data_IF_092371276523
#
_entry.id   IF_092371276523
#
_cell.length_a   1.000
_cell.length_b   1.000
_cell.length_c   1.000
_cell.angle_alpha   90.00
_cell.angle_beta   90.00
_cell.angle_gamma   90.00
#
_symmetry.space_group_name_H-M   'P 1'
#
loop_
_entity.id
_entity.type
_entity.pdbx_description
1 polymer ?
#
# COMPACT_ATOMS: atom_id res chain seq x y z
N UNK A 1 -27.31 3.39 -4.86
CA UNK A 1 -26.10 4.16 -3.70
C UNK A 1 -24.68 4.10 -4.92
N UNK A 2 -23.57 4.68 -5.33
CA UNK A 2 -22.56 3.98 -5.93
C UNK A 2 -21.52 3.27 -5.10
N UNK A 3 -21.62 2.37 -5.21
CA UNK A 3 -20.06 1.56 -4.65
C UNK A 3 -19.04 2.88 -3.99
N UNK A 4 -18.68 3.08 -2.59
CA UNK A 4 -17.40 3.38 -2.49
C UNK A 4 -16.07 2.08 -3.00
N UNK A 5 -15.16 2.91 -2.23
CA UNK A 5 -13.84 1.96 -2.40
C UNK A 5 -13.14 2.44 -1.26
N UNK A 6 -13.30 1.46 0.07
CA UNK A 6 -12.57 1.04 1.02
C UNK A 6 -10.85 0.99 0.98
N UNK A 7 -10.31 1.13 1.65
CA UNK A 7 -8.65 0.57 1.81
C UNK A 7 -8.84 0.02 3.22
N UNK A 8 -7.71 -1.30 2.27
CA UNK A 8 -6.93 -2.10 3.83
C UNK A 8 -4.98 -1.76 3.22
N UNK A 9 -4.45 -2.18 4.53
CA UNK A 9 -3.18 -1.99 5.02
C UNK A 9 -3.15 -3.17 5.70
N UNK A 10 -2.29 -4.43 4.76
CA UNK A 10 -2.10 -5.11 5.91
C UNK A 10 -0.60 -5.47 6.12
N UNK A 11 -0.52 -5.43 7.72
CA UNK A 11 0.72 -4.64 8.07
C UNK A 11 1.16 -6.16 9.03
N UNK A 12 0.79 -6.89 9.09
CA UNK A 12 1.33 -8.23 9.97
C UNK A 12 2.42 -8.71 9.52
N UNK A 13 2.43 -10.12 10.01
CA UNK A 13 3.91 -11.15 9.67
C UNK A 13 5.06 -10.56 10.57
N UNK A 14 5.74 -11.61 10.82
CA UNK A 14 6.69 -11.77 11.96
C UNK A 14 8.18 -11.39 11.55
N UNK A 15 8.01 -10.50 10.50
CA UNK A 15 9.25 -10.00 10.04
C UNK A 15 10.62 -10.41 10.04
N UNK A 16 10.79 -11.51 10.64
CA UNK A 16 11.88 -12.35 10.60
C UNK A 16 13.37 -11.88 9.72
N UNK A 17 12.85 -11.93 8.84
CA UNK A 17 14.17 -11.49 7.98
C UNK A 17 15.11 -10.26 8.47
N UNK A 18 14.12 -9.39 8.94
CA UNK A 18 15.10 -8.15 9.44
C UNK A 18 15.29 -8.17 10.96
N UNK A 19 15.43 -9.35 11.39
CA UNK A 19 16.08 -9.59 12.95
C UNK A 19 17.70 -9.17 12.67
N UNK A 20 18.17 -7.96 13.56
CA UNK A 20 17.17 -7.88 15.18
C UNK A 20 16.38 -6.56 15.20
N UNK A 21 16.02 -5.95 14.16
CA UNK A 21 15.29 -4.82 13.91
C UNK A 21 14.05 -5.14 14.41
N UNK A 22 13.34 -6.18 14.07
CA UNK A 22 11.82 -6.34 14.65
C UNK A 22 11.84 -7.32 15.69
N UNK A 23 12.55 -7.38 16.48
CA UNK A 23 12.73 -8.45 17.56
C UNK A 23 11.76 -7.88 18.28
N UNK A 24 11.43 -6.13 18.54
CA UNK A 24 10.26 -5.79 19.81
C UNK A 24 9.60 -4.68 18.70
N UNK A 25 9.60 -4.52 17.90
CA UNK A 25 8.63 -4.23 16.50
C UNK A 25 8.38 -4.03 15.20
N UNK A 26 6.95 -3.99 15.04
CA UNK A 26 6.28 -4.09 13.92
C UNK A 26 7.59 -3.90 12.74
N UNK A 27 8.04 -4.37 11.28
CA UNK A 27 8.65 -4.25 10.58
C UNK A 27 8.60 -2.69 9.73
N UNK A 28 6.64 -2.10 9.78
CA UNK A 28 5.95 -1.37 9.16
C UNK A 28 6.32 0.24 10.61
N UNK A 29 6.76 -0.56 11.31
CA UNK A 29 7.04 0.73 12.46
C UNK A 29 8.79 1.20 12.43
N UNK A 30 9.51 0.52 11.67
CA UNK A 30 10.82 0.83 11.27
C UNK A 30 10.71 2.01 10.68
N UNK A 31 11.99 3.12 10.87
CA UNK A 31 11.75 3.79 10.18
C UNK A 31 12.30 3.75 8.81
N UNK A 32 11.75 4.90 7.55
CA UNK A 32 12.26 5.06 5.87
C UNK A 32 12.75 6.36 6.23
N UNK A 33 14.03 6.35 6.55
CA UNK A 33 14.56 7.86 6.55
C UNK A 33 13.52 8.69 7.46
N UNK A 34 13.17 9.21 7.49
CA UNK A 34 12.11 10.49 7.90
C UNK A 34 11.02 10.29 8.76
N UNK A 35 10.24 9.18 8.47
CA UNK A 35 9.17 8.56 9.32
C UNK A 35 8.73 7.46 8.97
N UNK A 36 8.34 7.08 9.96
CA UNK A 36 7.79 5.17 10.14
C UNK A 36 7.16 4.96 8.67
N UNK A 37 7.57 3.17 8.21
CA UNK A 37 7.48 3.07 7.16
C UNK A 37 5.89 2.47 6.60
N UNK A 38 4.89 2.80 7.24
CA UNK A 38 3.39 2.61 7.36
C UNK A 38 2.76 3.75 6.71
N UNK A 39 3.43 5.07 6.81
CA UNK A 39 3.37 6.35 6.22
C UNK A 39 3.05 5.92 4.72
N UNK A 40 4.14 5.25 4.48
CA UNK A 40 3.74 4.93 2.88
C UNK A 40 2.67 4.70 1.99
N UNK A 41 2.65 3.24 2.69
CA UNK A 41 1.31 2.64 2.12
C UNK A 41 0.63 3.24 2.62
N UNK A 42 0.00 4.25 3.55
CA UNK A 42 -0.97 4.77 3.95
C UNK A 42 -1.56 5.92 3.18
N UNK A 43 -0.58 6.88 3.00
CA UNK A 43 -0.70 7.79 1.77
C UNK A 43 -0.44 7.73 0.56
N UNK A 44 -0.67 6.23 -0.31
CA UNK A 44 -1.14 5.64 -1.38
C UNK A 44 -2.82 5.77 -1.39
N UNK A 45 -3.58 5.04 -0.40
CA UNK A 45 -4.77 5.27 -0.39
C UNK A 45 -4.87 6.16 0.07
N UNK A 46 -4.31 7.52 0.53
CA UNK A 46 -5.20 8.97 0.56
C UNK A 46 -4.85 9.81 -0.51
N UNK A 47 -3.61 8.98 -1.78
CA UNK A 47 -3.65 9.79 -3.44
C UNK A 47 -5.00 9.14 -4.10
N UNK A 48 -5.64 7.94 -3.61
CA UNK A 48 -6.21 6.99 -4.16
C UNK A 48 -8.06 8.33 -3.48
N UNK A 49 -7.94 8.90 -2.87
CA UNK A 49 -8.82 9.83 -2.13
C UNK A 49 -9.35 8.40 -1.75
N UNK A 50 -9.27 7.58 -0.81
CA UNK A 50 -9.59 6.54 0.23
C UNK A 50 -9.47 7.10 1.30
N UNK A 51 -10.97 7.24 2.22
CA UNK A 51 -10.91 7.59 3.29
C UNK A 51 -11.33 6.79 4.71
N UNK A 52 -11.97 5.56 4.31
CA UNK A 52 -12.58 4.45 5.22
C UNK A 52 -11.00 3.39 5.21
N UNK A 53 -10.00 3.72 5.87
CA UNK A 53 -8.77 2.71 6.12
C UNK A 53 -9.03 1.29 6.85
N UNK A 54 -8.99 0.07 6.78
CA UNK A 54 -9.01 -0.78 7.88
C UNK A 54 -6.88 -1.09 7.84
N UNK A 55 -6.70 -0.83 8.87
CA UNK A 55 -4.98 -1.73 9.47
C UNK A 55 -5.33 -3.14 10.14
N UNK A 56 -4.74 -3.70 9.15
CA UNK A 56 -4.50 -5.36 9.65
C UNK A 56 -3.05 -5.56 10.33
N UNK A 57 -2.98 -6.38 11.61
CA UNK A 57 -1.68 -6.28 11.56
C UNK A 57 -2.12 -7.61 12.96
N UNK A 58 -0.90 -8.23 13.55
CA UNK A 58 -0.46 -9.25 14.68
C UNK A 58 -1.43 -8.64 15.89
N UNK A 59 -1.57 -8.91 16.64
CA UNK A 59 -1.96 -8.67 18.15
C UNK A 59 -0.99 -8.05 18.92
N UNK A 60 0.31 -8.03 18.69
CA UNK A 60 1.48 -7.86 19.62
C UNK A 60 1.82 -6.07 19.11
N UNK A 61 1.68 -6.16 17.66
CA UNK A 61 1.86 -4.81 16.76
C UNK A 61 0.55 -3.66 16.91
N UNK A 62 -0.60 -4.25 16.90
CA UNK A 62 -1.55 -3.62 16.64
C UNK A 62 -1.91 -2.26 17.47
N UNK A 63 -1.63 -2.20 19.01
CA UNK A 63 -1.90 -1.19 19.63
C UNK A 63 -0.55 -0.03 19.50
N UNK A 64 0.42 -0.40 18.78
CA UNK A 64 1.58 1.04 18.22
C UNK A 64 1.11 1.25 17.10
N UNK A 65 0.59 0.56 16.34
CA UNK A 65 -0.42 1.44 14.65
C UNK A 65 -1.39 2.50 15.53
N UNK A 66 -2.34 1.58 16.68
CA UNK A 66 -3.14 2.67 17.15
C UNK A 66 -2.57 4.06 18.07
N UNK A 67 -1.64 3.79 18.64
CA UNK A 67 -0.78 4.67 19.37
C UNK A 67 -0.08 6.01 18.62
N UNK A 68 0.38 5.29 17.23
CA UNK A 68 0.94 6.25 16.40
C UNK A 68 -0.70 6.64 15.75
N UNK A 69 -1.01 6.31 14.65
CA UNK A 69 -2.31 7.18 13.97
C UNK A 69 -3.51 7.36 14.26
N UNK A 70 -3.59 6.97 15.90
CA UNK A 70 -5.13 7.40 16.18
C UNK A 70 -6.36 6.95 15.67
N UNK A 71 -7.47 7.43 15.86
CA UNK A 71 -8.58 7.42 14.62
C UNK A 71 -8.78 7.73 13.19
N UNK A 72 -7.46 8.41 12.82
CA UNK A 72 -6.90 9.35 11.58
C UNK A 72 -7.31 10.72 11.29
N UNK A 73 -8.03 11.21 12.32
CA UNK A 73 -8.76 12.56 12.31
C UNK A 73 -8.29 13.37 11.97
N UNK A 74 -7.00 13.66 12.63
CA UNK A 74 -5.79 14.71 12.21
C UNK A 74 -5.81 14.46 10.58
N UNK A 75 -5.38 13.05 10.02
CA UNK A 75 -5.63 13.31 8.72
C UNK A 75 -6.82 13.44 7.70
N UNK A 76 -8.02 13.83 8.48
CA UNK A 76 -9.38 13.71 7.95
C UNK A 76 -9.91 12.35 6.97
N UNK A 77 -9.23 11.48 7.64
CA UNK A 77 -9.53 9.80 7.54
C UNK A 77 -10.26 9.40 8.57
N UNK A 78 -10.77 8.41 8.76
CA UNK A 78 -11.34 6.95 9.10
C UNK A 78 -10.57 5.83 9.49
N UNK A 79 -9.99 5.98 10.44
CA UNK A 79 -8.80 4.22 10.39
C UNK A 79 -9.57 3.45 11.64
N UNK A 80 -9.71 2.00 10.88
CA UNK A 80 -10.38 1.17 12.16
C UNK A 80 -9.17 0.46 12.16
N UNK A 81 -9.02 -0.74 12.95
CA UNK A 81 -8.03 -1.93 12.94
C UNK A 81 -8.49 -3.80 13.71
N UNK A 82 -8.20 -4.55 12.91
CA UNK A 82 -8.68 -5.48 12.98
C UNK A 82 -7.38 -6.69 13.34
N UNK A 83 -7.43 -7.50 13.72
CA UNK A 83 -6.46 -8.53 14.68
C UNK A 83 -5.97 -9.14 13.14
N UNK A 84 -4.88 -10.15 12.73
CA UNK A 84 -4.50 -11.45 12.01
C UNK A 84 -3.92 -11.83 13.15
N UNK A 85 -4.31 -12.71 13.37
CA UNK A 85 -3.87 -14.03 14.34
C UNK A 85 -2.88 -14.91 13.85
N UNK A 86 -2.79 -15.38 12.68
CA UNK A 86 -2.39 -16.31 12.21
C UNK A 86 -1.83 -15.36 10.72
N UNK A 87 -0.21 -15.56 9.72
CA UNK A 87 0.03 -15.47 8.91
C UNK A 87 -0.24 -16.15 7.88
N UNK A 88 -1.76 -16.48 7.22
CA UNK A 88 -2.03 -17.92 6.52
C UNK A 88 -2.42 -16.98 4.90
N UNK A 89 -1.78 -15.84 4.62
CA UNK A 89 -1.36 -15.61 2.81
C UNK A 89 -2.26 -14.03 2.95
N UNK A 90 -1.98 -13.38 2.15
CA UNK A 90 -2.85 -12.24 1.94
C UNK A 90 -4.11 -11.67 1.53
N UNK A 91 -4.44 -13.06 0.83
CA UNK A 91 -6.11 -12.81 1.00
C UNK A 91 -6.16 -13.09 1.78
N UNK A 92 -6.32 -13.69 3.08
CA UNK A 92 -6.80 -13.51 4.54
C UNK A 92 -7.26 -12.07 4.66
N UNK A 93 -6.62 -11.21 4.25
CA UNK A 93 -7.27 -9.78 4.54
C UNK A 93 -8.24 -9.41 4.57
N UNK A 94 -9.05 -9.92 3.28
CA UNK A 94 -10.60 -9.98 2.85
C UNK A 94 -10.99 -10.50 3.90
N UNK A 95 -10.82 -11.35 4.19
CA UNK A 95 -11.82 -12.12 5.34
C UNK A 95 -11.98 -12.23 6.33
N UNK A 96 -10.88 -11.29 7.06
CA UNK A 96 -10.78 -10.66 8.27
C UNK A 96 -11.23 -8.94 8.22
N UNK A 97 -11.54 -8.80 7.22
CA UNK A 97 -12.23 -7.50 6.62
C UNK A 97 -13.62 -7.10 5.83
N UNK A 98 -14.02 -8.27 6.01
CA UNK A 98 -15.49 -8.69 5.44
C UNK A 98 -16.06 -7.54 6.22
N UNK A 99 -16.77 -7.55 7.32
CA UNK A 99 -17.54 -6.55 7.92
C UNK A 99 -17.07 -5.15 7.88
N UNK A 100 -15.97 -4.80 7.66
CA UNK A 100 -15.39 -3.30 7.12
C UNK A 100 -15.81 -3.29 5.63
N UNK A 101 -15.31 -4.56 5.03
CA UNK A 101 -15.67 -4.30 3.46
C UNK A 101 -17.47 -3.73 3.03
N UNK A 102 -17.92 -4.54 3.87
CA UNK A 102 -19.35 -4.92 3.42
C UNK A 102 -20.11 -5.11 1.84
N UNK A 103 -20.51 -4.30 1.20
CA UNK A 103 -20.84 -4.20 -0.08
C UNK A 103 -19.97 -3.11 -0.92
N UNK A 104 -19.59 -2.78 -0.41
CA UNK A 104 -17.85 -1.40 -1.34
C UNK A 104 -16.96 -2.22 -1.72
N UNK A 105 -16.51 -1.31 -2.82
CA UNK A 105 -14.92 -2.62 -3.29
C UNK A 105 -13.96 -1.48 -2.47
N UNK A 106 -12.94 -2.78 -2.57
CA UNK A 106 -11.72 -2.04 -1.90
C UNK A 106 -10.19 -2.07 -2.89
N UNK A 107 -9.33 -1.39 -2.37
CA UNK A 107 -8.61 -1.02 -2.51
C UNK A 107 -7.38 -1.56 -1.60
N UNK A 108 -6.71 -2.87 -1.30
CA UNK A 108 -5.22 -3.18 0.02
C UNK A 108 -3.96 -2.81 -0.86
N UNK A 109 -3.39 -2.79 -0.10
CA UNK A 109 -1.63 -2.33 0.32
C UNK A 109 -1.51 -2.89 1.12
N UNK A 110 0.27 -3.63 0.40
CA UNK A 110 1.12 -4.43 1.33
C UNK A 110 1.73 -3.30 2.29
N UNK A 111 1.74 -3.43 3.85
CA UNK A 111 2.54 -1.94 4.87
C UNK A 111 3.63 -1.82 4.58
N UNK A 112 4.78 -2.85 3.73
CA UNK A 112 5.99 -2.42 3.74
C UNK A 112 6.59 -2.25 1.95
N UNK A 113 5.30 -2.05 1.51
CA UNK A 113 5.48 -1.28 0.03
C UNK A 113 5.73 0.16 -0.38
N UNK A 114 6.11 0.85 -1.02
CA UNK A 114 6.72 1.90 -1.31
C UNK A 114 6.27 2.32 -2.75
N UNK A 115 5.68 3.27 -3.13
CA UNK A 115 5.06 3.64 -4.41
C UNK A 115 5.70 5.48 -4.82
N UNK A 116 6.60 5.57 -5.61
CA UNK A 116 6.38 6.76 -6.13
C UNK A 116 7.01 6.69 -7.51
N UNK A 117 6.48 8.28 -7.89
CA UNK A 117 6.38 8.45 -9.42
C UNK A 117 5.35 9.54 -10.40
N UNK A 118 5.84 10.14 -11.03
CA UNK A 118 5.18 10.85 -11.58
C UNK A 118 3.45 10.67 -12.40
N UNK A 119 2.37 11.21 -12.11
CA UNK A 119 1.06 10.85 -12.46
C UNK A 119 0.63 9.28 -11.70
N UNK A 120 1.11 9.00 -10.41
CA UNK A 120 0.82 7.68 -9.89
C UNK A 120 -0.84 8.04 -9.51
N UNK A 121 -0.77 9.56 -8.35
CA UNK A 121 -2.16 10.00 -8.25
C UNK A 121 -3.30 10.00 -9.29
N UNK A 122 -2.94 10.19 -10.36
CA UNK A 122 -4.37 9.13 -11.48
C UNK A 122 -4.28 8.49 -11.71
N UNK A 123 -3.30 7.78 -11.74
CA UNK A 123 -3.23 6.21 -12.17
C UNK A 123 -4.23 5.36 -10.72
N UNK A 124 -3.92 6.13 -9.57
CA UNK A 124 -4.80 5.52 -8.50
C UNK A 124 -6.16 5.59 -8.81
N UNK A 125 -6.63 6.83 -9.04
CA UNK A 125 -7.75 7.24 -9.39
C UNK A 125 -8.26 6.84 -10.31
N UNK A 126 -7.73 6.47 -11.59
CA UNK A 126 -8.12 5.41 -12.64
C UNK A 126 -8.73 4.29 -12.48
N UNK A 127 -7.95 3.26 -10.91
CA UNK A 127 -7.93 2.63 -10.79
C UNK A 127 -9.27 2.21 -9.97
N UNK A 128 -9.71 3.12 -8.24
CA UNK A 128 -11.09 3.19 -8.34
C UNK A 128 -11.73 3.15 -8.95
N UNK A 129 -11.96 3.90 -10.30
CA UNK A 129 -12.88 4.06 -10.72
C UNK A 129 -13.34 2.90 -11.52
N UNK A 130 -12.23 2.23 -11.84
CA UNK A 130 -12.63 0.84 -12.60
C UNK A 130 -12.99 -0.37 -12.04
N UNK A 131 -14.72 -0.19 -11.87
CA UNK A 131 -15.56 -0.76 -11.30
C UNK A 131 -15.55 -2.35 -12.13
N UNK A 132 -16.21 -3.51 -10.85
CA UNK A 132 -16.37 -4.25 -11.86
C UNK A 132 -15.64 -5.47 -12.22
N UNK A 133 -14.05 -5.11 -11.97
CA UNK A 133 -12.86 -5.74 -12.36
C UNK A 133 -11.72 -5.49 -11.19
N UNK A 134 -11.02 -6.27 -11.50
CA UNK A 134 -9.58 -6.32 -10.46
C UNK A 134 -8.02 -5.54 -11.24
N UNK A 135 -7.78 -4.64 -10.20
CA UNK A 135 -6.92 -4.04 -10.94
C UNK A 135 -5.54 -3.88 -10.18
N UNK A 136 -4.22 -4.88 -10.85
CA UNK A 136 -2.96 -4.65 -10.18
C UNK A 136 -1.96 -3.78 -10.78
N UNK A 137 -0.54 -3.40 -10.49
CA UNK A 137 0.45 -3.07 -10.77
C UNK A 137 1.49 -4.22 -11.11
N UNK A 138 1.72 -3.81 -12.65
CA UNK A 138 2.92 -4.69 -12.83
C UNK A 138 4.47 -3.64 -12.84
N UNK A 139 5.54 -4.43 -12.64
CA UNK A 139 6.61 -3.58 -12.33
C UNK A 139 8.20 -4.57 -12.67
N UNK A 140 8.53 -3.70 -13.80
CA UNK A 140 9.78 -4.68 -14.38
C UNK A 140 10.81 -4.96 -13.36
N UNK A 141 11.45 -6.17 -13.07
CA UNK A 141 12.07 -6.80 -11.91
C UNK A 141 13.40 -7.91 -12.74
N UNK A 142 14.48 -7.34 -12.03
CA UNK A 142 15.74 -8.46 -12.31
C UNK A 142 15.69 -9.84 -11.81
N UNK A 143 15.22 -9.86 -10.86
CA UNK A 143 15.13 -11.14 -9.82
C UNK A 143 13.38 -11.67 -9.72
N UNK A 144 12.78 -11.91 -11.08
CA UNK A 144 11.88 -12.48 -11.21
C UNK A 144 10.81 -13.61 -10.18
N UNK A 145 11.89 -14.53 -9.92
CA UNK A 145 11.36 -15.45 -9.16
C UNK A 145 10.91 -15.55 -7.86
N UNK A 146 11.49 -14.60 -7.45
CA UNK A 146 10.83 -13.82 -6.26
C UNK A 146 9.01 -13.30 -5.95
N UNK A 147 8.75 -13.34 -7.13
CA UNK A 147 7.33 -12.61 -6.78
C UNK A 147 6.45 -13.06 -7.95
N UNK A 148 5.21 -13.11 -7.25
CA UNK A 148 4.01 -12.94 -8.39
C UNK A 148 4.40 -12.62 -9.71
N UNK A 149 4.37 -13.43 -10.92
CA UNK A 149 4.79 -12.85 -12.14
C UNK A 149 3.77 -13.08 -13.54
N UNK A 150 3.26 -11.84 -13.74
CA UNK A 150 2.39 -11.51 -14.91
C UNK A 150 3.02 -11.45 -16.43
N UNK A 151 2.22 -12.28 -16.82
CA UNK A 151 2.92 -12.37 -18.87
C UNK A 151 1.66 -11.87 -19.54
N UNK A 152 2.78 -11.51 -20.60
CA UNK A 152 1.23 -10.87 -21.61
C UNK A 152 1.63 -11.15 -23.15
N UNK A 153 0.18 -11.28 -23.87
CA UNK A 153 1.03 -11.77 -25.43
C UNK A 153 1.26 -10.14 -25.95
N UNK A 154 1.37 -10.46 -27.39
CA UNK A 154 2.08 -9.28 -28.10
C UNK A 154 1.32 -8.67 -28.55
N UNK A 155 -0.56 -8.37 -27.73
CA UNK A 155 -0.98 -7.48 -27.83
C UNK A 155 -0.80 -6.31 -26.65
N UNK A 156 -0.67 -7.11 -25.71
CA UNK A 156 -0.35 -6.99 -24.50
C UNK A 156 -1.78 -7.05 -23.45
N UNK A 157 -2.11 -8.56 -23.65
CA UNK A 157 -3.09 -8.65 -22.94
C UNK A 157 -2.51 -9.78 -21.73
N UNK A 158 -3.69 -9.96 -20.98
CA UNK A 158 -2.94 -10.83 -19.53
C UNK A 158 -2.59 -12.29 -20.20
N UNK A 159 -2.04 -13.25 -20.04
CA UNK A 159 -2.27 -15.09 -20.46
C UNK A 159 -2.14 -15.74 -19.35
N UNK A 160 -1.03 -15.35 -18.24
CA UNK A 160 -0.87 -15.81 -17.37
C UNK A 160 -0.55 -15.12 -16.00
N UNK A 161 -0.62 -15.39 -14.79
CA UNK A 161 -0.38 -15.18 -13.61
C UNK A 161 0.54 -16.50 -12.72
N UNK A 162 1.50 -16.14 -12.78
CA UNK A 162 2.07 -17.57 -11.51
C UNK A 162 2.53 -17.01 -10.35
N UNK A 163 2.79 -17.34 -9.33
CA UNK A 163 3.23 -17.00 -7.70
C UNK A 163 4.64 -17.73 -7.73
N UNK A 164 5.78 -17.18 -7.94
CA UNK A 164 7.24 -17.34 -7.55
C UNK A 164 7.31 -18.23 -8.30
N UNK A 165 7.58 -18.23 -9.80
CA UNK A 165 7.46 -19.60 -10.53
C UNK A 165 9.11 -19.67 -11.18
N UNK A 166 9.47 -21.11 -11.06
CA UNK A 166 10.77 -21.41 -10.81
C UNK A 166 11.57 -20.86 -12.36
N UNK A 167 10.86 -20.89 -13.41
CA UNK A 167 10.64 -20.71 -14.78
C UNK A 167 10.39 -19.12 -15.18
N UNK A 168 9.95 -17.95 -14.74
CA UNK A 168 9.49 -17.03 -15.27
C UNK A 168 9.13 -16.45 -16.62
N UNK A 169 8.27 -16.40 -17.23
CA UNK A 169 7.36 -16.38 -18.73
C UNK A 169 8.05 -14.60 -19.10
N UNK A 170 7.94 -13.66 -17.68
CA UNK A 170 8.47 -12.21 -18.03
C UNK A 170 9.08 -12.04 -16.40
N UNK A 171 9.29 -10.76 -17.08
CA UNK A 171 9.92 -9.56 -15.86
C UNK A 171 9.27 -8.90 -15.02
N UNK A 172 7.82 -8.84 -15.46
CA UNK A 172 7.09 -8.22 -14.73
C UNK A 172 6.33 -8.52 -13.13
N UNK A 173 6.86 -8.10 -12.10
CA UNK A 173 6.12 -8.66 -11.05
C UNK A 173 5.29 -7.59 -10.58
N UNK A 174 4.05 -8.64 -9.95
CA UNK A 174 2.93 -8.04 -9.38
C UNK A 174 2.96 -7.50 -8.10
N UNK A 175 2.84 -5.73 -7.99
CA UNK A 175 3.26 -5.22 -6.89
C UNK A 175 2.39 -5.36 -5.76
N UNK A 176 2.95 -4.93 -4.43
CA UNK A 176 2.02 -5.26 -3.30
C UNK A 176 0.78 -4.18 -3.02
N UNK A 177 -0.35 -3.61 -4.39
CA UNK A 177 -1.34 -3.20 -4.68
C UNK A 177 -2.06 -3.68 -5.25
N UNK A 178 -3.61 -3.47 -4.65
CA UNK A 178 -4.54 -4.09 -5.61
C UNK A 178 -5.83 -3.52 -5.03
N UNK A 179 -6.14 -3.30 -6.38
CA UNK A 179 -7.93 -2.37 -6.45
C UNK A 179 -9.02 -3.76 -6.78
N UNK A 180 -9.85 -4.19 -6.27
CA UNK A 180 -11.05 -5.35 -6.39
C UNK A 180 -12.63 -4.78 -6.25
N UNK A 181 -13.31 -5.69 -7.15
CA UNK A 181 -15.02 -5.32 -6.95
C UNK A 181 -15.28 -5.84 -5.46
N UNK A 182 -16.51 -5.91 -5.04
CA UNK A 182 -16.90 -7.09 -4.07
C UNK A 182 -16.69 -8.33 -4.13
N UNK A 183 -16.41 -8.87 -5.20
CA UNK A 183 -16.61 -10.05 -5.35
C UNK A 183 -15.15 -10.81 -4.70
N UNK A 184 -14.30 -10.19 -4.27
CA UNK A 184 -13.10 -10.18 -3.69
C UNK A 184 -13.12 -10.91 -2.67
N UNK A 185 -14.26 -10.94 -1.49
CA UNK A 185 -14.50 -11.37 -0.27
C UNK A 185 -14.89 -12.62 -0.56
N UNK A 186 -15.91 -12.98 -1.54
CA UNK A 186 -16.22 -14.51 -1.80
C UNK A 186 -15.43 -15.18 -2.32
N UNK A 187 -14.50 -14.75 -3.43
CA UNK A 187 -13.46 -15.20 -4.12
C UNK A 187 -12.18 -15.44 -2.95
N UNK A 188 -12.06 -14.84 -2.19
CA UNK A 188 -11.07 -15.24 -0.89
C UNK A 188 -11.41 -16.02 0.06
N UNK A 189 -12.68 -16.26 0.54
CA UNK A 189 -13.56 -17.14 1.50
C UNK A 189 -13.09 -18.80 0.78
N UNK A 190 -13.28 -18.90 -0.60
CA UNK A 190 -13.55 -19.84 -1.71
C UNK A 190 -11.72 -20.45 -2.14
N UNK A 191 -10.93 -19.48 -1.81
CA UNK A 191 -9.47 -20.26 -2.24
C UNK A 191 -9.39 -21.48 -1.19
N UNK A 192 -8.11 -22.52 -1.70
CA UNK A 192 -7.77 -23.77 -0.61
C UNK A 192 -6.55 -22.72 -0.37
N UNK A 193 -5.66 -23.32 0.64
CA UNK A 193 -4.75 -23.31 1.00
C UNK A 193 -3.47 -23.81 0.01
N UNK A 194 -2.23 -23.00 -0.59
CA UNK A 194 -1.69 -23.43 -1.59
C UNK A 194 -0.34 -24.38 -0.56
N UNK A 195 0.80 -25.03 -1.06
CA UNK A 195 1.49 -26.26 -0.59
C UNK A 195 2.05 -25.48 0.37
N UNK A 196 2.42 -24.18 0.64
CA UNK A 196 3.03 -23.31 1.92
C UNK A 196 1.90 -23.05 2.89
N UNK A 197 0.96 -23.46 2.90
CA UNK A 197 -0.79 -23.45 3.51
C UNK A 197 -1.22 -21.74 3.49
N UNK A 198 -0.86 -21.05 2.68
CA UNK A 198 -0.86 -19.73 2.65
C UNK A 198 -2.09 -19.55 1.38
N UNK A 199 -3.22 -18.57 1.51
CA UNK A 199 -3.86 -18.27 0.46
C UNK A 199 -3.70 -17.11 0.15
N UNK A 200 -2.84 -17.60 -1.26
CA UNK A 200 -2.32 -16.77 -2.10
C UNK A 200 -3.31 -15.82 -2.74
N UNK A 201 -2.70 -14.80 -2.89
CA UNK A 201 -3.18 -13.36 -3.99
C UNK A 201 -3.08 -13.56 -5.24
N UNK A 202 -1.90 -14.16 -6.03
CA UNK A 202 -1.72 -14.94 -7.35
C UNK A 202 -2.92 -15.68 -7.66
N UNK A 203 -3.83 -16.52 -6.52
CA UNK A 203 -4.64 -17.59 -6.87
C UNK A 203 -6.10 -16.68 -6.63
N UNK A 204 -6.01 -15.31 -5.90
CA UNK A 204 -7.51 -14.75 -6.27
C UNK A 204 -7.15 -14.02 -7.24
N UNK A 205 -6.37 -13.37 -8.05
CA UNK A 205 -5.97 -12.73 -9.24
C UNK A 205 -6.20 -14.07 -10.56
N UNK A 206 -5.65 -14.90 -10.57
CA UNK A 206 -5.93 -15.63 -11.22
C UNK A 206 -7.91 -16.07 -11.47
N UNK A 207 -8.35 -15.77 -10.45
CA UNK A 207 -10.12 -16.36 -10.58
C UNK A 207 -10.60 -14.90 -11.59
N UNK A 208 -9.95 -13.85 -11.36
CA UNK A 208 -9.98 -12.25 -11.81
C UNK A 208 -10.20 -12.40 -13.55
N UNK A 209 -9.45 -13.36 -13.67
CA UNK A 209 -8.21 -13.46 -14.97
C UNK A 209 -8.78 -14.30 -15.76
N UNK A 210 -9.43 -15.59 -15.41
CA UNK A 210 -10.50 -16.70 -16.19
C UNK A 210 -11.70 -16.02 -16.57
N UNK A 211 -12.15 -14.98 -15.54
CA UNK A 211 -13.02 -14.38 -15.84
C UNK A 211 -13.38 -12.85 -17.05
N UNK A 212 -11.72 -13.07 -17.33
CA UNK A 212 -11.45 -12.05 -17.92
C UNK A 212 -11.67 -10.23 -17.39
N UNK A 213 -11.52 -10.43 -16.69
CA UNK A 213 -12.14 -9.13 -15.31
C UNK A 213 -10.40 -8.55 -14.19
N UNK A 214 -9.25 -9.29 -15.13
CA UNK A 214 -7.94 -8.31 -14.68
C UNK A 214 -7.89 -7.59 -15.06
N UNK A 215 -7.20 -6.23 -14.79
CA UNK A 215 -6.23 -5.72 -15.65
C UNK A 215 -5.37 -5.34 -14.85
N UNK A 216 -3.98 -5.52 -15.78
CA UNK A 216 -2.65 -4.70 -15.03
C UNK A 216 -2.39 -3.84 -15.86
N UNK A 217 -1.77 -2.76 -15.26
CA UNK A 217 -1.35 -1.12 -14.84
C UNK A 217 -0.04 -1.34 -14.82
N UNK A 218 1.03 -1.08 -16.20
CA UNK A 218 2.35 -1.29 -15.94
C UNK A 218 2.72 0.02 -15.52
N UNK A 219 3.72 -0.03 -14.40
CA UNK A 219 4.38 1.03 -13.74
C UNK A 219 5.69 1.14 -14.35
N UNK A 220 6.03 1.93 -15.68
CA UNK A 220 7.01 2.02 -16.43
C UNK A 220 8.23 3.08 -15.77
N UNK A 221 8.95 3.82 -16.66
CA UNK A 221 9.96 4.62 -16.24
C UNK A 221 9.35 5.76 -15.70
N UNK A 222 9.87 6.05 -14.78
CA UNK A 222 9.42 7.33 -13.87
C UNK A 222 8.93 7.07 -12.54
N UNK A 223 8.53 5.56 -12.78
CA UNK A 223 8.22 5.12 -11.33
C UNK A 223 9.19 4.39 -10.43
N UNK A 224 9.18 4.26 -9.13
CA UNK A 224 9.64 3.36 -8.15
C UNK A 224 8.92 2.54 -7.31
N UNK A 225 9.13 1.35 -7.26
CA UNK A 225 8.37 0.27 -6.49
C UNK A 225 9.40 -0.28 -5.72
N UNK A 226 9.26 -0.38 -3.99
CA UNK A 226 10.30 -0.58 -3.43
C UNK A 226 9.37 -1.89 -2.09
N UNK A 227 10.23 -2.78 -2.81
CA UNK A 227 9.77 -3.89 -1.41
C UNK A 227 10.66 -3.86 -0.59
N UNK A 228 10.95 -3.58 0.58
CA UNK A 228 11.78 -3.22 1.95
C UNK A 228 11.62 -4.27 2.90
N UNK A 229 11.29 -5.87 2.09
CA UNK A 229 11.49 -7.39 2.65
C UNK A 229 12.55 -7.85 3.55
N UNK A 230 14.13 -7.26 3.21
CA UNK A 230 15.86 -7.54 3.19
C UNK A 230 16.21 -6.19 3.75
N UNK A 231 17.40 -6.67 4.84
CA UNK A 231 18.10 -5.19 5.09
C UNK A 231 18.59 -4.54 3.81
N UNK A 232 18.96 -4.68 2.95
CA UNK A 232 19.64 -4.30 1.90
C UNK A 232 18.23 -3.09 1.29
N UNK A 233 16.89 -4.40 0.64
CA UNK A 233 16.06 -3.18 0.65
C UNK A 233 15.89 -1.84 1.16
N UNK A 234 15.58 -2.64 2.81
CA UNK A 234 15.31 -1.19 3.86
C UNK A 234 16.07 -0.01 3.53
N UNK A 235 17.51 -0.38 3.39
CA UNK A 235 18.51 0.94 3.33
C UNK A 235 17.98 1.27 1.81
N UNK A 236 17.98 0.86 0.77
CA UNK A 236 17.83 1.63 -0.27
C UNK A 236 16.75 2.39 -0.39
N UNK A 237 15.56 1.77 0.08
CA UNK A 237 14.63 2.77 0.13
C UNK A 237 14.79 3.51 0.56
N UNK A 238 15.18 3.49 1.87
CA UNK A 238 15.98 5.33 2.85
C UNK A 238 16.66 6.17 1.86
N UNK A 239 17.77 5.97 1.38
CA UNK A 239 18.55 6.51 0.54
C UNK A 239 17.81 6.87 -0.99
N UNK A 240 16.82 6.49 -1.10
CA UNK A 240 16.06 6.64 -2.66
C UNK A 240 15.12 7.81 -2.06
N UNK A 241 14.55 7.71 -0.89
CA UNK A 241 13.21 8.77 -0.60
C UNK A 241 14.44 9.57 0.21
N UNK A 242 15.83 9.77 1.02
CA UNK A 242 16.40 11.01 1.76
C UNK A 242 16.76 11.57 -0.30
N UNK A 243 17.19 11.08 -1.25
CA UNK A 243 17.77 11.63 -2.49
C UNK A 243 16.55 12.56 -2.96
N UNK A 244 15.43 11.74 -3.03
CA UNK A 244 14.30 12.52 -3.77
C UNK A 244 14.08 13.71 -2.87
N UNK A 245 13.84 13.88 -1.81
CA UNK A 245 13.11 14.49 -0.96
C UNK A 245 14.39 15.51 -0.64
N UNK A 246 15.85 15.49 -0.37
CA UNK A 246 16.65 16.52 -0.35
C UNK A 246 17.13 16.90 -1.89
N UNK A 247 16.60 16.35 -3.31
CA UNK A 247 16.78 17.18 -4.45
C UNK A 247 15.85 18.35 -4.91
N UNK A 248 14.20 17.53 -4.59
CA UNK A 248 12.99 18.56 -4.81
C UNK A 248 12.42 19.22 -3.36
N UNK A 249 13.52 19.51 -2.52
CA UNK A 249 12.99 20.12 -1.37
C UNK A 249 11.30 19.71 -0.68
N UNK A 250 10.52 18.92 -1.00
CA UNK A 250 9.74 18.62 -0.60
C UNK A 250 9.12 16.99 0.04
N UNK A 251 8.56 16.64 0.95
CA UNK A 251 8.35 15.11 1.65
C UNK A 251 7.68 14.41 0.60
N UNK A 252 7.79 13.39 0.42
CA UNK A 252 7.11 11.81 0.14
C UNK A 252 5.92 11.37 0.90
N UNK A 253 4.72 11.17 0.85
CA UNK A 253 3.86 10.80 1.78
C UNK A 253 4.13 11.59 2.88
N UNK A 254 3.76 12.55 3.22
CA UNK A 254 3.43 13.46 4.01
C UNK A 254 1.92 13.45 4.19
N UNK A 255 1.31 12.87 5.17
CA UNK A 255 -0.06 12.76 5.40
C UNK A 255 -0.83 13.71 5.62
N UNK A 256 -0.68 14.40 6.65
CA UNK A 256 -0.81 16.20 6.29
C UNK A 256 -1.11 16.98 5.29
N UNK A 257 -0.40 17.06 4.51
CA UNK A 257 0.15 17.72 3.22
C UNK A 257 -0.81 17.18 1.98
N UNK A 258 -1.38 15.99 2.20
CA UNK A 258 -1.98 15.24 1.58
C UNK A 258 -3.15 15.18 1.80
N UNK A 259 -3.97 15.18 2.93
CA UNK A 259 -4.84 15.93 3.69
C UNK A 259 -5.80 16.94 3.64
N UNK A 260 -4.48 17.98 3.32
CA UNK A 260 -4.58 19.44 3.35
C UNK A 260 -4.73 19.50 1.52
N UNK A 261 -4.52 19.25 0.84
CA UNK A 261 -4.24 19.29 -0.78
C UNK A 261 -5.48 19.22 -1.00
N UNK A 262 -6.27 17.74 -0.25
CA UNK A 262 -7.50 17.33 -0.91
C UNK A 262 -8.59 18.10 -0.24
N UNK A 263 -8.24 19.13 0.56
CA UNK A 263 -9.23 20.03 1.58
C UNK A 263 -10.24 18.89 2.61
N UNK A 264 -9.36 17.65 3.21
CA UNK A 264 -10.08 17.10 4.48
C UNK A 264 -9.41 17.72 5.55
N UNK A 265 -8.35 18.28 5.49
CA UNK A 265 -8.11 19.15 6.63
C UNK A 265 -8.04 20.44 6.62
N UNK A 266 -7.95 21.80 7.55
CA UNK A 266 -7.97 22.80 7.04
C UNK A 266 -6.85 23.29 7.39
N UNK A 267 -6.19 24.46 7.56
CA UNK A 267 -4.77 24.94 7.70
C UNK A 267 -4.37 25.24 8.98
N UNK A 268 -5.90 25.16 10.49
CA UNK A 268 -5.66 25.46 11.60
C UNK A 268 -4.52 23.74 12.23
N UNK A 269 -5.35 22.58 11.35
CA UNK A 269 -4.99 21.53 11.52
C UNK A 269 -3.91 21.16 11.29
N UNK A 270 -3.82 21.53 9.97
CA UNK A 270 -2.35 21.38 9.90
C UNK A 270 -1.32 22.16 10.08
N UNK A 271 -1.70 23.32 10.60
CA UNK A 271 -0.78 23.83 11.43
C UNK A 271 -0.56 23.50 13.33
N UNK A 272 -1.04 22.94 14.42
CA UNK A 272 -1.42 22.18 15.04
C UNK A 272 -0.84 20.69 14.72
N UNK A 273 -0.47 19.81 13.38
CA UNK A 273 0.15 19.12 13.53
C UNK A 273 1.77 19.19 13.37
N UNK A 274 2.09 20.71 12.78
CA UNK A 274 3.24 20.91 12.21
C UNK A 274 3.91 21.22 14.14
N UNK A 275 2.80 21.77 14.98
CA UNK A 275 3.62 22.02 15.87
C UNK A 275 3.51 21.27 16.76
N UNK A 276 3.03 20.00 16.91
CA UNK A 276 3.13 18.99 17.60
C UNK A 276 4.93 18.41 17.10
N UNK A 277 4.71 18.18 15.67
CA UNK A 277 6.58 17.95 15.52
C UNK A 277 7.29 19.00 15.55
N UNK A 278 6.71 20.07 15.99
CA UNK A 278 8.46 20.96 16.65
C UNK A 278 9.29 20.98 15.45
N UNK A 279 10.33 21.27 15.86
CA UNK A 279 11.54 21.67 15.39
C UNK A 279 11.93 20.65 14.33
N UNK A 280 11.53 19.72 13.98
CA UNK A 280 11.74 18.49 13.29
C UNK A 280 11.30 18.77 11.75
N UNK A 281 11.93 18.24 10.69
CA UNK A 281 12.71 18.95 9.47
C UNK A 281 11.01 18.77 8.86
N UNK A 282 10.17 18.04 9.08
CA UNK A 282 9.00 17.34 8.80
C UNK A 282 7.94 18.49 9.08
N UNK A 283 8.25 18.57 10.58
CA UNK A 283 7.13 19.62 11.39
C UNK A 283 7.58 21.17 10.57
N UNK A 284 8.86 21.47 10.21
CA UNK A 284 8.67 22.88 9.62
C UNK A 284 8.82 22.74 7.68
N UNK A 285 8.92 21.67 7.33
CA UNK A 285 8.01 21.45 5.70
C UNK A 285 6.26 21.84 6.24
N UNK A 286 5.45 21.29 6.48
CA UNK A 286 4.23 21.08 6.75
C UNK A 286 4.34 23.14 7.27
N UNK A 287 4.80 23.63 8.08
CA UNK A 287 4.88 25.04 8.04
C UNK A 287 4.74 25.69 6.79
N UNK A 288 5.68 25.32 5.98
CA UNK A 288 6.11 25.69 4.42
C UNK A 288 4.81 25.50 3.90
N UNK A 289 4.06 24.16 3.94
CA UNK A 289 2.90 24.11 3.04
C UNK A 289 2.00 24.65 3.40
N UNK A 290 1.77 25.18 4.84
CA UNK A 290 0.43 26.12 5.48
C UNK A 290 0.59 27.77 4.95
N UNK A 291 1.70 28.33 4.85
CA UNK A 291 2.14 29.18 4.27
C UNK A 291 2.22 29.19 2.57
N UNK A 292 1.89 28.40 2.12
CA UNK A 292 2.07 28.27 0.36
C UNK A 292 3.27 28.58 -0.16
N UNK A 293 4.14 28.50 0.99
CA UNK A 293 5.78 28.10 0.07
C UNK A 293 5.85 27.12 -0.67
N UNK A 294 4.91 26.02 -0.48
CA UNK A 294 5.55 24.74 -1.31
C UNK A 294 4.31 24.63 -2.39
N UNK A 295 4.75 24.63 -4.18
CA UNK A 295 4.26 24.44 -5.12
C UNK A 295 4.92 23.47 -6.22
N UNK A 296 3.59 22.57 -6.57
CA UNK A 296 4.33 21.80 -7.33
C UNK A 296 3.03 21.04 -7.84
#
# INVERSE_FOLDING_TARGET
MSRKTKGIILAGGSGTRLYPLTLVTSKQLLPIYDKPMIYYPLSILMLAEIKEILIISTPEDLPRYKELLGDGSQFGIELSYEVQPSPEGLAQAFIIGEDFIGDDDVAMILGDNIFYGNHLTSLLKESVNNKDRATVFGYYVDDPERFGIVDFDKDGHVTSIEEKPDNPKSNYAVTGLYFYDNRVVDYAKNLEPSDRGELEITDLNKKYLEEGDLDVQLLGRGFAWLDTGKMDSLLEAAEFVRTIEHRQGIKISALEEIAYRNNWIDKETLLESAEKYGNSPYGQFLKKVAEGKIRY
#
